data_IF_459490616282
#
_entry.id   IF_459490616282
#
_cell.length_a   1.000
_cell.length_b   1.000
_cell.length_c   1.000
_cell.angle_alpha   90.00
_cell.angle_beta   90.00
_cell.angle_gamma   90.00
#
_symmetry.space_group_name_H-M   'P 1'
#
loop_
_entity.id
_entity.type
_entity.pdbx_description
1 polymer ?
#
# COMPACT_ATOMS: atom_id res chain seq x y z
N UNK A 1 8.19 -0.46 -23.77
CA UNK A 1 6.77 -0.44 -22.81
C UNK A 1 6.03 0.84 -22.41
N UNK A 2 6.59 2.08 -23.62
CA UNK A 2 5.96 2.93 -23.97
C UNK A 2 6.08 3.39 -25.53
N UNK A 3 6.20 2.30 -26.18
CA UNK A 3 6.24 2.72 -27.34
C UNK A 3 4.60 3.25 -28.24
N UNK A 4 5.07 4.53 -29.14
CA UNK A 4 3.95 4.85 -29.71
C UNK A 4 3.57 4.37 -31.18
N UNK A 5 2.54 4.62 -32.06
CA UNK A 5 2.40 4.35 -33.38
C UNK A 5 3.82 4.83 -34.05
N UNK A 6 4.18 6.01 -33.04
CA UNK A 6 5.44 6.54 -34.40
C UNK A 6 6.90 6.08 -33.22
N UNK A 7 7.81 5.39 -34.38
CA UNK A 7 8.92 4.42 -33.70
C UNK A 7 9.81 5.71 -32.94
N UNK A 8 10.45 6.87 -33.23
CA UNK A 8 11.20 7.48 -32.24
C UNK A 8 10.11 8.70 -31.69
N UNK A 9 9.00 8.19 -31.42
CA UNK A 9 8.10 9.07 -30.29
C UNK A 9 7.58 8.15 -28.99
N UNK A 10 7.82 8.15 -27.39
CA UNK A 10 7.31 7.56 -26.89
C UNK A 10 6.57 8.96 -26.42
N UNK A 11 5.16 7.85 -25.49
CA UNK A 11 4.02 8.42 -24.64
C UNK A 11 3.46 7.74 -23.89
N UNK A 12 2.41 8.00 -22.96
CA UNK A 12 1.46 7.38 -22.39
C UNK A 12 0.77 8.13 -22.01
N UNK A 13 -0.58 7.58 -21.51
CA UNK A 13 -2.12 8.53 -21.50
C UNK A 13 -1.72 7.89 -19.48
N UNK A 14 -1.28 8.58 -18.49
CA UNK A 14 -1.99 9.03 -17.23
C UNK A 14 -3.38 8.53 -17.35
N UNK A 15 -4.14 9.05 -17.29
CA UNK A 15 -5.01 9.67 -16.86
C UNK A 15 -6.29 9.73 -18.36
N UNK A 16 -7.92 9.41 -18.06
CA UNK A 16 -8.83 9.51 -18.94
C UNK A 16 -10.22 9.48 -18.05
N UNK A 17 -10.20 10.85 -18.35
CA UNK A 17 -12.16 10.70 -16.97
C UNK A 17 -13.11 11.19 -18.08
N UNK A 18 -14.34 10.46 -18.24
CA UNK A 18 -15.64 10.74 -19.13
C UNK A 18 -16.41 10.98 -17.78
N UNK A 19 -17.10 12.22 -18.26
CA UNK A 19 -18.15 13.10 -17.59
C UNK A 19 -19.10 14.02 -18.68
N UNK A 20 -19.65 14.45 -17.51
CA UNK A 20 -21.15 15.34 -18.53
C UNK A 20 -20.68 16.31 -19.43
N UNK A 21 -19.15 17.00 -19.01
CA UNK A 21 -18.94 17.72 -19.94
C UNK A 21 -17.77 17.46 -20.68
N UNK A 22 -17.76 16.20 -21.06
CA UNK A 22 -16.93 15.68 -22.44
C UNK A 22 -15.61 14.45 -21.48
N UNK A 23 -14.72 14.60 -22.27
CA UNK A 23 -13.73 13.72 -22.08
C UNK A 23 -12.71 14.57 -21.85
N UNK A 24 -11.66 14.46 -20.71
CA UNK A 24 -10.64 14.57 -19.97
C UNK A 24 -9.34 14.00 -20.11
N UNK A 25 -8.62 14.04 -21.00
CA UNK A 25 -7.67 13.55 -21.06
C UNK A 25 -5.56 13.89 -20.24
N UNK A 26 -4.93 12.96 -19.96
CA UNK A 26 -4.28 13.66 -19.37
C UNK A 26 -2.88 12.60 -19.48
N UNK A 27 -1.70 12.97 -20.08
CA UNK A 27 -0.73 11.86 -20.28
C UNK A 27 1.08 12.73 -20.25
N UNK A 28 1.81 11.98 -20.78
CA UNK A 28 3.32 12.46 -21.61
C UNK A 28 3.48 11.89 -22.29
N UNK A 29 4.06 12.81 -23.55
CA UNK A 29 4.82 12.36 -25.19
C UNK A 29 6.12 12.84 -25.37
N UNK A 30 6.82 12.57 -25.64
CA UNK A 30 8.03 13.01 -26.13
C UNK A 30 8.97 11.69 -27.50
N UNK A 31 9.69 12.94 -28.25
CA UNK A 31 10.22 12.00 -29.45
C UNK A 31 12.07 11.63 -29.22
N UNK A 32 11.99 10.59 -29.35
CA UNK A 32 13.57 10.60 -28.98
C UNK A 32 14.99 11.15 -29.26
N UNK A 33 14.93 11.80 -30.45
CA UNK A 33 16.03 13.08 -30.77
C UNK A 33 15.47 14.59 -31.04
N UNK A 34 14.22 14.77 -30.82
CA UNK A 34 13.99 15.93 -31.62
C UNK A 34 13.06 16.94 -30.36
N UNK A 35 13.00 17.75 -30.22
CA UNK A 35 11.62 18.58 -29.54
C UNK A 35 10.44 18.28 -30.13
N UNK A 36 9.32 18.23 -29.52
CA UNK A 36 7.99 18.16 -29.98
C UNK A 36 7.66 19.73 -30.43
N UNK A 37 7.38 20.02 -31.38
CA UNK A 37 6.62 20.97 -31.79
C UNK A 37 5.03 21.67 -31.03
N UNK A 38 4.22 21.05 -31.34
CA UNK A 38 3.05 20.75 -30.95
C UNK A 38 2.07 19.64 -30.66
N UNK A 39 1.17 19.34 -29.88
CA UNK A 39 0.84 18.41 -29.48
C UNK A 39 -0.86 18.81 -29.81
N UNK A 40 -1.92 17.89 -30.43
CA UNK A 40 -3.05 18.40 -30.47
C UNK A 40 -4.18 16.46 -29.92
N UNK A 41 -5.37 16.73 -29.67
CA UNK A 41 -6.04 15.76 -29.57
C UNK A 41 -7.31 16.32 -30.77
N UNK A 42 -7.47 14.95 -31.38
CA UNK A 42 -8.33 14.96 -32.76
C UNK A 42 -8.92 13.92 -32.71
N UNK A 43 -10.38 14.50 -33.26
CA UNK A 43 -11.83 13.77 -33.39
C UNK A 43 -11.86 13.10 -34.29
N UNK A 44 -13.20 12.80 -35.26
CA UNK A 44 -13.56 12.89 -36.14
C UNK A 44 -14.02 14.24 -37.05
N UNK A 45 -14.13 15.02 -36.04
CA UNK A 45 -15.21 16.32 -36.82
C UNK A 45 -14.61 17.88 -36.35
N UNK A 46 -13.84 17.61 -35.06
CA UNK A 46 -12.65 18.64 -34.61
C UNK A 46 -11.45 18.61 -34.15
N UNK A 47 -10.63 18.81 -33.43
CA UNK A 47 -9.37 19.01 -32.73
C UNK A 47 -8.73 20.09 -32.11
N UNK A 48 -8.15 19.56 -30.88
CA UNK A 48 -8.35 20.93 -30.28
C UNK A 48 -6.21 20.77 -29.51
N UNK A 49 -6.03 21.79 -29.35
CA UNK A 49 -4.46 22.01 -29.21
C UNK A 49 -4.26 21.30 -27.03
N UNK A 50 -3.54 20.80 -26.93
CA UNK A 50 -3.22 20.08 -25.29
C UNK A 50 -2.67 21.12 -24.70
N UNK A 51 -2.78 21.32 -23.38
CA UNK A 51 -1.99 22.03 -22.23
C UNK A 51 -0.99 21.35 -22.43
N UNK A 52 0.59 22.05 -22.15
CA UNK A 52 2.05 21.69 -22.16
C UNK A 52 1.89 21.84 -20.64
N UNK A 53 2.58 20.48 -19.94
CA UNK A 53 2.99 20.26 -17.84
C UNK A 53 4.14 19.88 -18.14
N UNK A 54 4.91 20.80 -17.45
CA UNK A 54 6.52 20.03 -16.73
C UNK A 54 5.91 18.87 -16.12
N UNK A 55 7.21 17.37 -16.54
CA UNK A 55 7.14 16.00 -15.56
C UNK A 55 8.65 15.94 -15.88
N UNK A 56 8.88 16.28 -14.72
CA UNK A 56 10.08 16.25 -13.89
C UNK A 56 10.56 14.36 -13.45
N UNK A 57 9.70 13.80 -12.93
CA UNK A 57 9.78 12.31 -13.27
C UNK A 57 9.73 11.12 -14.19
N UNK A 58 9.10 11.78 -15.50
CA UNK A 58 9.49 11.00 -16.52
C UNK A 58 11.09 11.55 -17.55
N UNK A 59 11.02 12.84 -17.19
CA UNK A 59 12.63 13.16 -17.17
C UNK A 59 13.83 12.35 -16.34
N UNK A 60 13.38 12.17 -15.06
CA UNK A 60 14.23 11.31 -14.42
C UNK A 60 14.38 9.66 -14.69
N UNK A 61 13.17 9.36 -14.95
CA UNK A 61 12.77 8.13 -15.76
C UNK A 61 13.43 7.48 -16.73
N UNK A 62 13.70 8.44 -17.57
CA UNK A 62 14.24 8.60 -18.83
C UNK A 62 15.90 9.28 -19.35
N UNK A 63 16.14 9.84 -18.37
CA UNK A 63 17.54 10.50 -17.76
C UNK A 63 17.20 11.68 -19.28
N UNK A 64 16.61 12.49 -19.56
CA UNK A 64 16.64 13.24 -20.48
C UNK A 64 16.49 15.00 -19.80
N UNK A 65 17.53 15.11 -18.96
CA UNK A 65 17.57 16.61 -18.82
C UNK A 65 17.08 17.82 -19.24
N UNK A 66 16.86 18.11 -20.72
CA UNK A 66 16.05 18.97 -21.57
C UNK A 66 14.71 18.48 -21.58
N UNK A 67 14.08 17.74 -21.62
CA UNK A 67 12.51 17.37 -21.92
C UNK A 67 11.63 17.16 -20.80
N UNK A 68 11.98 18.52 -20.13
CA UNK A 68 10.66 18.92 -18.67
C UNK A 68 9.86 19.34 -19.39
N UNK A 69 9.28 19.52 -20.39
CA UNK A 69 7.59 20.29 -21.32
C UNK A 69 7.27 19.15 -21.95
N UNK A 70 6.80 17.81 -21.77
CA UNK A 70 6.46 16.43 -22.44
C UNK A 70 5.18 15.79 -21.42
N UNK A 71 4.94 16.65 -20.73
CA UNK A 71 3.61 16.51 -20.18
C UNK A 71 2.17 17.12 -20.68
N UNK A 72 1.14 16.70 -20.78
CA UNK A 72 -0.07 17.42 -21.58
C UNK A 72 -1.56 16.73 -21.33
N UNK A 73 -2.67 18.34 -20.96
CA UNK A 73 -4.03 17.43 -20.82
C UNK A 73 -4.91 18.24 -21.57
N UNK A 74 -5.99 17.82 -21.99
CA UNK A 74 -6.99 18.25 -22.73
C UNK A 74 -8.25 17.72 -22.26
N UNK A 75 -9.09 18.64 -22.32
CA UNK A 75 -10.60 18.85 -22.41
C UNK A 75 -11.40 18.66 -23.95
N UNK A 76 -12.01 17.49 -24.21
CA UNK A 76 -12.43 17.12 -25.47
C UNK A 76 -14.11 16.72 -25.22
N UNK A 77 -14.76 17.27 -26.51
CA UNK A 77 -16.12 16.69 -26.58
C UNK A 77 -16.47 15.27 -26.64
N UNK A 78 -17.69 14.80 -26.23
CA UNK A 78 -18.29 13.62 -26.12
C UNK A 78 -18.77 12.59 -27.32
N UNK A 79 -17.84 11.67 -27.40
CA UNK A 79 -18.62 10.93 -28.17
C UNK A 79 -18.01 10.23 -29.68
N UNK A 80 -16.36 10.46 -29.68
CA UNK A 80 -15.72 10.51 -30.93
C UNK A 80 -14.60 9.16 -30.65
N UNK A 81 -13.94 8.11 -31.39
CA UNK A 81 -12.33 7.84 -31.34
C UNK A 81 -11.76 9.07 -31.38
N UNK A 82 -11.01 9.23 -30.55
CA UNK A 82 -10.06 10.68 -30.39
C UNK A 82 -8.20 9.94 -29.86
N UNK A 83 -7.63 11.12 -31.18
CA UNK A 83 -6.19 10.54 -31.26
C UNK A 83 -5.25 11.59 -30.61
N UNK A 84 -3.95 11.01 -29.71
CA UNK A 84 -3.21 12.09 -29.73
C UNK A 84 -2.23 12.10 -31.02
N UNK A 85 -1.94 13.62 -31.39
CA UNK A 85 -1.62 13.62 -32.62
C UNK A 85 0.28 15.02 -32.30
N UNK A 86 0.94 14.30 -32.80
CA UNK A 86 1.99 15.49 -33.03
C UNK A 86 2.39 16.38 -34.27
N UNK A 87 2.77 17.47 -34.38
CA UNK A 87 2.95 18.29 -35.35
C UNK A 87 5.03 17.77 -35.36
N UNK A 88 4.96 17.17 -36.89
CA UNK A 88 6.26 16.45 -37.30
C UNK A 88 6.26 17.40 -39.15
N UNK A 89 7.52 17.63 -39.53
CA UNK A 89 7.60 17.94 -40.70
C UNK A 89 6.36 18.64 -41.20
N UNK A 90 5.74 19.35 -40.87
CA UNK A 90 4.70 20.18 -41.10
C UNK A 90 3.01 19.29 -41.14
N UNK A 91 3.24 18.04 -40.83
CA UNK A 91 2.42 17.02 -40.45
C UNK A 91 1.92 16.92 -39.59
N UNK A 92 0.70 16.57 -39.31
CA UNK A 92 0.00 15.68 -37.93
C UNK A 92 -0.08 14.25 -37.92
N UNK A 93 0.72 13.87 -36.97
CA UNK A 93 0.85 12.32 -37.42
C UNK A 93 0.42 11.80 -35.82
N UNK A 94 -0.54 10.74 -35.69
CA UNK A 94 -1.14 9.64 -35.21
C UNK A 94 0.25 9.29 -33.92
N UNK A 95 -0.16 9.22 -33.04
CA UNK A 95 1.10 8.78 -32.09
C UNK A 95 0.44 8.15 -30.85
N UNK A 96 -0.78 8.36 -30.42
CA UNK A 96 -1.67 7.19 -29.49
C UNK A 96 -2.81 6.98 -29.99
N UNK A 97 -3.69 6.00 -29.75
CA UNK A 97 -4.87 6.36 -30.13
C UNK A 97 -5.65 6.27 -28.63
N UNK A 98 -6.52 7.48 -28.49
CA UNK A 98 -6.97 7.74 -26.86
C UNK A 98 -8.54 7.21 -26.92
N UNK A 99 -9.02 6.17 -27.83
CA UNK A 99 -10.09 5.50 -27.86
C UNK A 99 -10.20 3.96 -27.72
N UNK A 100 -10.73 3.44 -26.43
CA UNK A 100 -11.00 2.12 -26.55
C UNK A 100 -10.62 0.70 -27.10
N UNK A 101 -9.89 0.33 -26.21
CA UNK A 101 -10.34 -0.96 -25.13
C UNK A 101 -9.20 -1.07 -23.89
N UNK A 102 -8.75 -0.15 -24.26
CA UNK A 102 -7.00 0.15 -22.93
C UNK A 102 -7.80 0.27 -21.54
N UNK A 103 -9.35 0.75 -21.45
CA UNK A 103 -9.35 1.51 -20.34
C UNK A 103 -10.17 0.45 -19.26
N UNK A 104 -10.22 -0.97 -19.74
CA UNK A 104 -10.42 -2.13 -19.30
C UNK A 104 -9.07 -2.70 -18.60
N UNK A 105 -7.92 -2.38 -18.82
CA UNK A 105 -6.81 -2.41 -19.34
C UNK A 105 -5.59 -1.45 -18.31
N UNK A 106 -6.08 -0.49 -18.29
CA UNK A 106 -5.74 0.75 -17.16
C UNK A 106 -5.62 -0.10 -16.13
N UNK A 107 -5.15 -0.17 -15.07
CA UNK A 107 -5.08 -0.44 -13.89
C UNK A 107 -5.75 1.05 -13.34
N UNK A 108 -6.85 0.79 -12.04
CA UNK A 108 -7.19 1.94 -11.64
C UNK A 108 -5.97 2.78 -10.95
N UNK A 109 -5.57 3.76 -10.60
CA UNK A 109 -4.82 4.70 -10.04
C UNK A 109 -5.07 4.44 -8.27
N UNK A 110 -4.69 3.38 -7.47
CA UNK A 110 -5.31 3.55 -6.31
C UNK A 110 -4.73 4.23 -5.83
N UNK A 111 -5.98 5.44 -5.25
CA UNK A 111 -6.12 6.21 -4.14
C UNK A 111 -5.78 5.80 -2.77
N UNK A 112 -6.04 4.46 -2.24
CA UNK A 112 -5.95 3.76 -1.28
C UNK A 112 -4.45 3.53 -0.77
N UNK A 113 -4.32 3.21 0.39
CA UNK A 113 -2.74 2.87 1.19
C UNK A 113 -3.24 1.19 0.52
N UNK A 114 -2.08 0.47 0.39
CA UNK A 114 -2.36 -1.32 0.29
C UNK A 114 -2.99 -1.74 1.47
N UNK A 115 -3.64 -2.63 1.77
CA UNK A 115 -4.33 -3.70 2.54
C UNK A 115 -3.27 -3.73 3.28
N UNK A 116 -1.98 -4.29 2.86
CA UNK A 116 -1.05 -4.90 4.12
C UNK A 116 0.65 -4.54 2.69
N UNK A 117 1.50 -4.61 3.61
CA UNK A 117 2.87 -4.43 3.50
C UNK A 117 3.84 -5.32 4.02
N UNK A 118 4.93 -6.14 3.30
CA UNK A 118 5.76 -7.00 4.35
C UNK A 118 7.01 -6.24 3.75
N UNK A 119 8.27 -6.04 4.30
CA UNK A 119 8.94 -5.88 3.93
C UNK A 119 10.20 -6.35 5.05
N UNK A 120 11.34 -7.19 4.25
CA UNK A 120 11.93 -8.04 4.87
C UNK A 120 13.57 -7.23 4.95
N UNK A 121 14.11 -7.70 6.42
CA UNK A 121 15.57 -7.10 6.76
C UNK A 121 15.21 -5.31 6.86
N UNK A 122 14.45 -5.67 8.03
CA UNK A 122 14.11 -4.26 7.64
C UNK A 122 14.70 -3.04 9.12
N UNK A 123 15.07 -3.58 9.89
CA UNK A 123 16.37 -3.19 11.02
C UNK A 123 17.29 -3.71 10.57
N UNK A 124 18.56 -2.30 10.19
CA UNK A 124 19.68 -2.68 10.00
C UNK A 124 20.72 -4.03 10.73
N UNK A 125 20.29 -3.84 12.18
CA UNK A 125 21.11 -4.54 12.81
C UNK A 125 19.45 -5.66 13.91
N UNK A 126 19.16 -6.37 13.01
CA UNK A 126 18.07 -7.14 13.64
C UNK A 126 18.37 -7.71 14.91
N UNK A 127 19.44 -8.22 15.49
CA UNK A 127 20.61 -9.11 16.12
C UNK A 127 20.14 -8.25 17.63
N UNK A 128 20.85 -6.74 17.45
CA UNK A 128 21.05 -5.91 18.49
C UNK A 128 19.63 -4.87 18.89
N UNK A 129 18.76 -5.45 18.44
CA UNK A 129 17.07 -5.01 18.68
C UNK A 129 16.67 -6.24 19.22
N UNK A 130 16.56 -7.04 18.47
CA UNK A 130 16.19 -8.35 19.49
C UNK A 130 17.29 -8.36 20.85
N UNK A 131 18.76 -8.49 21.23
CA UNK A 131 19.15 -8.32 22.53
C UNK A 131 18.89 -7.21 23.29
N UNK A 132 18.16 -5.97 22.88
CA UNK A 132 17.43 -5.24 23.93
C UNK A 132 16.42 -5.34 24.03
N UNK A 133 15.35 -6.14 23.20
CA UNK A 133 14.27 -6.48 23.71
C UNK A 133 13.96 -7.72 24.86
N UNK A 134 14.90 -8.55 24.89
CA UNK A 134 15.33 -9.67 25.84
C UNK A 134 15.52 -9.10 27.05
N UNK A 135 15.80 -8.22 27.12
CA UNK A 135 16.57 -7.37 28.52
C UNK A 135 15.36 -6.75 29.08
N UNK A 136 14.25 -6.45 28.49
CA UNK A 136 13.22 -5.43 28.85
C UNK A 136 12.54 -6.45 30.01
N UNK A 137 11.94 -5.37 30.92
CA UNK A 137 10.53 -6.15 31.59
C UNK A 137 9.05 -6.30 31.14
N UNK A 138 8.40 -7.42 30.89
CA UNK A 138 7.47 -7.95 30.65
C UNK A 138 6.29 -8.36 31.70
N UNK A 139 5.28 -7.67 31.41
CA UNK A 139 4.24 -8.03 32.32
C UNK A 139 2.97 -8.59 31.71
N UNK A 140 2.41 -9.16 32.10
CA UNK A 140 1.31 -10.09 31.54
C UNK A 140 -0.32 -9.39 32.23
N UNK A 141 -0.89 -9.24 31.24
CA UNK A 141 -2.67 -8.41 31.15
C UNK A 141 -3.50 -8.49 30.46
N UNK A 142 -3.99 -10.22 31.10
CA UNK A 142 -4.42 -11.18 31.58
C UNK A 142 -6.13 -10.60 30.28
N UNK A 143 -6.45 -9.47 31.30
CA UNK A 143 -7.52 -9.12 30.69
C UNK A 143 -7.84 -8.05 29.19
N UNK A 144 -6.50 -7.97 28.99
CA UNK A 144 -6.32 -7.28 27.51
C UNK A 144 -5.60 -7.50 26.39
N UNK A 145 -4.55 -8.62 26.75
CA UNK A 145 -4.03 -8.88 25.80
C UNK A 145 -3.34 -10.35 26.07
N UNK A 146 -3.10 -11.64 24.97
CA UNK A 146 -2.20 -12.78 25.10
C UNK A 146 -0.87 -12.88 25.39
N UNK A 147 -0.13 -13.08 26.03
CA UNK A 147 1.64 -13.56 26.42
C UNK A 147 1.38 -12.42 27.23
N UNK A 148 2.89 -11.67 26.95
CA UNK A 148 3.66 -10.69 27.78
C UNK A 148 4.23 -9.34 26.96
N UNK A 149 3.66 -7.74 27.24
CA UNK A 149 3.92 -7.06 27.01
C UNK A 149 4.97 -5.85 27.85
N UNK A 150 5.91 -5.53 27.21
CA UNK A 150 6.51 -4.56 28.29
C UNK A 150 5.01 -3.48 28.09
N UNK A 151 5.62 -3.09 29.54
CA UNK A 151 4.62 -1.49 29.80
C UNK A 151 5.49 0.15 29.11
N UNK A 152 6.59 0.01 28.89
CA UNK A 152 7.65 0.59 28.31
C UNK A 152 7.65 0.48 26.86
N UNK A 153 7.51 1.81 26.13
CA UNK A 153 7.13 1.97 24.45
C UNK A 153 8.54 2.46 24.22
N UNK A 154 8.95 1.16 22.96
CA UNK A 154 10.23 1.92 22.67
C UNK A 154 9.84 2.06 21.30
N UNK A 155 10.10 3.11 20.83
CA UNK A 155 9.91 4.00 19.21
C UNK A 155 11.50 4.28 18.69
N UNK A 156 12.10 3.90 18.44
CA UNK A 156 13.47 4.11 17.55
C UNK A 156 13.42 4.86 16.67
N UNK A 157 14.25 6.04 16.54
CA UNK A 157 14.55 7.27 15.86
C UNK A 157 13.88 6.77 14.30
N UNK A 158 13.38 7.86 13.50
CA UNK A 158 13.37 7.28 12.32
C UNK A 158 12.19 6.41 11.86
N UNK A 159 11.81 5.48 12.49
CA UNK A 159 10.07 4.69 12.63
C UNK A 159 9.49 5.50 11.78
N UNK A 160 8.95 6.30 12.30
CA UNK A 160 7.68 6.80 12.01
C UNK A 160 7.92 7.29 10.64
N UNK A 161 9.22 7.76 10.05
CA UNK A 161 9.39 8.21 8.96
C UNK A 161 9.83 6.89 7.95
N UNK A 162 10.15 6.04 8.27
CA UNK A 162 10.34 5.08 7.14
C UNK A 162 9.10 4.55 6.86
N UNK A 163 7.93 4.42 8.01
CA UNK A 163 6.67 3.99 7.88
C UNK A 163 6.00 4.97 6.87
N UNK A 164 5.97 6.48 7.16
CA UNK A 164 5.34 6.99 6.62
C UNK A 164 6.03 6.94 4.85
N UNK A 165 7.20 6.61 4.47
CA UNK A 165 7.46 6.82 3.41
C UNK A 165 7.33 5.04 2.26
N UNK A 166 7.34 4.04 3.62
CA UNK A 166 6.82 2.94 2.09
C UNK A 166 5.41 2.90 2.34
N UNK A 167 4.33 3.83 3.17
CA UNK A 167 3.31 3.88 2.75
C UNK A 167 2.45 4.90 2.13
N UNK A 168 3.37 5.92 1.53
CA UNK A 168 3.11 6.75 0.81
C UNK A 168 2.36 8.07 1.78
N UNK A 169 1.78 7.94 2.65
CA UNK A 169 1.07 8.65 3.59
C UNK A 169 1.57 9.07 5.27
N UNK A 170 1.02 10.56 5.39
CA UNK A 170 1.85 11.01 6.64
C UNK A 170 0.75 10.15 7.92
N UNK A 171 1.73 9.97 9.11
CA UNK A 171 1.18 9.21 10.20
C UNK A 171 0.73 10.37 11.13
N UNK A 172 -0.69 9.93 11.83
CA UNK A 172 -0.64 10.66 13.22
C UNK A 172 -0.85 9.86 14.50
N UNK A 173 -1.18 10.22 15.70
CA UNK A 173 -1.39 9.50 16.86
C UNK A 173 -0.26 8.87 16.97
N UNK A 174 1.04 9.10 16.69
CA UNK A 174 1.95 8.37 17.07
C UNK A 174 2.38 7.98 18.48
N UNK A 175 2.08 8.88 19.32
CA UNK A 175 2.60 9.07 20.51
C UNK A 175 1.33 8.23 21.56
N UNK A 176 -0.08 8.47 20.95
CA UNK A 176 -1.28 8.55 21.82
C UNK A 176 -1.90 6.94 21.97
N UNK A 177 -1.16 6.32 20.98
CA UNK A 177 -2.10 5.03 21.31
C UNK A 177 -0.98 4.07 22.24
N UNK A 178 -1.47 3.68 23.56
CA UNK A 178 -1.20 3.08 24.50
C UNK A 178 0.04 1.85 24.63
N UNK A 179 -0.26 1.22 23.14
CA UNK A 179 0.53 0.08 22.79
C UNK A 179 1.52 0.06 22.03
N UNK A 180 1.73 1.37 21.36
CA UNK A 180 2.59 1.64 20.10
C UNK A 180 4.28 1.56 20.45
N UNK A 181 4.62 0.65 20.14
CA UNK A 181 6.35 0.23 20.00
C UNK A 181 6.39 -0.64 21.32
N UNK A 182 5.26 -1.10 22.07
CA UNK A 182 5.70 -2.03 23.14
C UNK A 182 6.50 -3.27 22.51
N UNK A 183 7.00 -4.17 23.29
CA UNK A 183 7.49 -5.26 22.39
C UNK A 183 6.41 -6.96 23.53
N UNK A 184 5.97 -7.65 22.70
CA UNK A 184 5.25 -8.52 23.25
C UNK A 184 6.09 -9.96 22.93
N UNK A 185 6.08 -11.08 23.72
CA UNK A 185 6.07 -12.46 23.26
C UNK A 185 5.12 -13.28 23.48
N UNK A 186 4.61 -14.11 23.03
CA UNK A 186 3.46 -15.35 23.02
C UNK A 186 4.49 -16.27 22.65
N UNK A 187 3.94 -17.66 23.70
CA UNK A 187 4.60 -19.47 23.39
C UNK A 187 3.18 -20.10 23.07
N UNK A 188 4.03 -21.68 23.04
CA UNK A 188 3.30 -22.32 22.58
C UNK A 188 2.22 -22.89 23.70
N UNK A 189 0.55 -22.95 23.56
CA UNK A 189 -0.14 -22.96 24.37
C UNK A 189 -1.20 -21.92 24.36
N UNK A 190 -0.65 -20.76 24.17
CA UNK A 190 -1.11 -19.22 24.37
C UNK A 190 -2.74 -19.73 23.45
N UNK A 191 -3.37 -18.84 23.81
CA UNK A 191 -4.67 -19.00 22.89
C UNK A 191 -4.68 -17.55 21.90
N UNK A 192 -5.28 -18.48 20.78
CA UNK A 192 -5.26 -17.28 19.41
C UNK A 192 -6.81 -16.43 19.81
N UNK A 193 -6.70 -15.39 19.37
CA UNK A 193 -7.55 -14.24 19.44
C UNK A 193 -8.00 -13.61 18.08
N UNK A 194 -9.21 -14.06 17.84
CA UNK A 194 -9.61 -12.90 16.76
C UNK A 194 -10.40 -12.02 16.76
N UNK A 195 -9.57 -11.00 15.93
CA UNK A 195 -10.16 -9.30 15.92
C UNK A 195 -9.98 -8.62 15.37
N UNK A 196 -10.07 -7.15 15.40
CA UNK A 196 -9.83 -6.35 15.01
C UNK A 196 -9.50 -4.93 15.95
N UNK A 197 -8.62 -3.96 15.30
CA UNK A 197 -8.31 -2.94 15.98
C UNK A 197 -8.95 -1.53 15.63
N UNK A 198 -8.95 -0.67 16.43
CA UNK A 198 -9.65 0.31 16.14
C UNK A 198 -8.92 1.65 15.69
N UNK A 199 -7.66 1.51 15.32
CA UNK A 199 -6.58 2.26 14.83
C UNK A 199 -6.64 2.33 13.10
N UNK A 200 -6.52 3.16 12.50
CA UNK A 200 -6.38 3.04 11.06
C UNK A 200 -5.50 1.66 10.51
N UNK A 201 -4.54 2.19 11.22
CA UNK A 201 -3.20 0.88 10.53
C UNK A 201 -2.03 0.38 12.06
N UNK A 202 -1.73 -0.87 11.76
CA UNK A 202 -1.23 -1.76 13.12
C UNK A 202 0.11 -2.10 12.03
N UNK A 203 1.13 -2.30 12.79
CA UNK A 203 2.22 -2.78 12.29
C UNK A 203 2.93 -3.87 13.86
N UNK A 204 3.57 -4.77 12.97
CA UNK A 204 4.33 -5.83 13.67
C UNK A 204 5.59 -5.82 12.96
N UNK A 205 6.89 -6.37 13.68
CA UNK A 205 8.34 -6.54 13.76
C UNK A 205 8.56 -7.82 14.46
N UNK A 206 8.56 -8.94 13.34
CA UNK A 206 9.27 -10.37 13.92
C UNK A 206 10.57 -10.37 14.59
N UNK A 207 10.85 -10.76 15.57
CA UNK A 207 12.45 -10.71 16.49
C UNK A 207 12.24 -12.21 16.85
N UNK A 208 11.84 -13.22 16.33
CA UNK A 208 12.53 -14.08 16.43
C UNK A 208 13.15 -15.28 15.58
N UNK A 209 14.50 -15.34 15.61
CA UNK A 209 15.51 -16.14 14.40
C UNK A 209 14.77 -17.63 14.38
N UNK A 210 15.07 -18.18 12.94
CA UNK A 210 14.16 -19.42 12.80
C UNK A 210 12.52 -19.78 13.35
N UNK A 211 12.25 -18.84 13.68
CA UNK A 211 10.80 -18.98 13.44
C UNK A 211 10.07 -20.12 12.85
N UNK A 212 8.93 -20.57 13.11
CA UNK A 212 8.32 -21.60 12.00
C UNK A 212 7.60 -20.62 11.33
N UNK A 213 7.67 -20.66 10.06
CA UNK A 213 7.22 -19.39 9.36
C UNK A 213 5.45 -18.94 9.40
N UNK A 214 4.88 -20.61 9.51
CA UNK A 214 3.64 -20.98 9.68
C UNK A 214 2.73 -20.01 11.16
N UNK A 215 3.49 -20.16 11.87
CA UNK A 215 3.73 -18.29 13.29
C UNK A 215 3.36 -17.29 13.16
N UNK A 216 3.08 -16.90 12.15
CA UNK A 216 2.91 -15.29 11.63
C UNK A 216 1.76 -14.75 11.78
N UNK A 217 1.08 -13.80 11.03
CA UNK A 217 -0.10 -13.30 11.39
C UNK A 217 -1.01 -13.82 9.86
N UNK A 218 -2.33 -13.82 10.46
CA UNK A 218 -3.51 -14.41 9.59
C UNK A 218 -4.03 -13.28 9.21
N UNK A 219 -4.82 -12.85 8.04
CA UNK A 219 -6.05 -11.77 7.90
C UNK A 219 -7.34 -13.18 7.97
N UNK A 220 -8.43 -12.33 7.92
CA UNK A 220 -9.62 -13.23 7.77
C UNK A 220 -10.60 -12.49 6.95
N UNK A 221 -11.84 -13.13 6.44
CA UNK A 221 -13.12 -13.09 6.33
C UNK A 221 -13.99 -13.48 7.21
N UNK A 222 -14.77 -12.52 7.94
CA UNK A 222 -16.14 -13.33 8.26
C UNK A 222 -16.96 -14.21 7.36
N UNK A 223 -17.15 -15.63 7.85
CA UNK A 223 -18.24 -15.94 7.48
C UNK A 223 -19.93 -15.75 7.09
N UNK A 224 -19.84 -14.29 8.28
CA UNK A 224 -21.13 -14.04 8.56
C UNK A 224 -21.95 -12.55 7.78
N UNK A 225 -20.70 -11.62 7.57
CA UNK A 225 -20.94 -10.80 6.72
C UNK A 225 -19.93 -10.54 5.31
N UNK A 226 -18.95 -12.11 4.69
CA UNK A 226 -18.26 -11.75 3.89
C UNK A 226 -17.55 -10.85 3.43
N UNK A 227 -16.96 -10.04 4.96
CA UNK A 227 -16.07 -9.03 4.83
C UNK A 227 -15.34 -9.17 5.34
N UNK A 228 -13.62 -8.91 5.30
CA UNK A 228 -12.23 -9.26 5.60
C UNK A 228 -12.55 -7.59 6.87
N UNK A 229 -13.08 -6.25 6.50
CA UNK A 229 -13.08 -4.92 7.30
C UNK A 229 -14.79 -5.48 8.40
N UNK A 230 -14.40 -5.05 9.59
CA UNK A 230 -16.01 -4.82 10.16
C UNK A 230 -16.44 -3.39 9.83
N UNK A 231 -17.42 -3.26 9.37
CA UNK A 231 -18.35 -1.95 9.58
C UNK A 231 -18.82 -1.49 10.70
N UNK A 232 -19.30 -0.27 11.33
CA UNK A 232 -19.70 0.12 12.29
C UNK A 232 -21.03 -0.98 12.85
N UNK A 233 -21.16 -1.15 13.81
CA UNK A 233 -22.37 -1.94 14.03
C UNK A 233 -22.07 -3.56 13.84
N UNK A 234 -21.36 -4.09 13.56
CA UNK A 234 -21.27 -5.32 12.81
C UNK A 234 -20.40 -6.28 13.75
N UNK A 235 -19.84 -5.77 14.40
CA UNK A 235 -19.14 -6.50 15.49
C UNK A 235 -19.45 -7.48 16.11
N UNK A 236 -20.92 -7.75 16.48
CA UNK A 236 -21.53 -8.58 17.09
C UNK A 236 -22.01 -9.72 16.61
N UNK A 237 -22.20 -9.73 15.09
CA UNK A 237 -22.63 -10.40 13.94
C UNK A 237 -21.35 -11.15 13.62
N UNK A 238 -19.75 -10.52 13.22
CA UNK A 238 -18.64 -11.22 13.26
C UNK A 238 -18.80 -12.01 14.10
N UNK A 239 -17.94 -11.71 15.42
CA UNK A 239 -18.15 -12.17 16.86
C UNK A 239 -18.82 -13.10 17.69
N UNK A 240 -20.26 -13.52 17.07
CA UNK A 240 -21.17 -13.65 17.67
C UNK A 240 -20.69 -15.32 18.73
N UNK A 241 -19.86 -15.90 18.00
CA UNK A 241 -19.29 -17.29 18.94
C UNK A 241 -17.89 -16.46 19.62
N UNK A 242 -18.10 -15.16 19.72
CA UNK A 242 -16.62 -15.13 20.71
C UNK A 242 -15.63 -14.99 20.06
N UNK A 243 -14.49 -14.34 20.68
CA UNK A 243 -13.20 -13.97 19.66
C UNK A 243 -12.25 -15.40 19.81
N UNK A 244 -12.18 -16.87 20.29
CA UNK A 244 -11.76 -17.41 20.25
C UNK A 244 -11.84 -18.83 19.37
N UNK A 245 -13.63 -18.79 19.02
CA UNK A 245 -13.79 -19.83 17.44
C UNK A 245 -13.57 -19.62 16.36
N UNK A 246 -12.60 -20.17 15.24
CA UNK A 246 -12.15 -20.02 14.40
C UNK A 246 -13.38 -20.46 13.50
N UNK A 247 -14.35 -21.19 13.72
CA UNK A 247 -14.77 -21.35 12.60
C UNK A 247 -16.15 -20.87 11.90
N UNK A 248 -15.86 -19.43 12.77
CA UNK A 248 -16.85 -18.60 12.27
C UNK A 248 -16.05 -17.83 10.98
N UNK A 249 -14.70 -17.92 10.86
CA UNK A 249 -13.81 -17.00 9.67
C UNK A 249 -13.48 -18.06 8.58
N UNK A 250 -13.10 -17.50 7.71
CA UNK A 250 -12.26 -18.12 6.40
C UNK A 250 -11.33 -17.15 6.42
N UNK A 251 -9.47 -18.45 6.33
CA UNK A 251 -8.67 -17.91 6.28
C UNK A 251 -8.51 -16.89 4.85
N UNK A 252 -8.01 -15.50 4.51
CA UNK A 252 -7.63 -15.05 2.95
C UNK A 252 -6.11 -15.27 2.59
N UNK A 253 -4.93 -14.56 3.80
CA UNK A 253 -4.26 -13.99 3.32
C UNK A 253 -3.22 -14.88 5.24
N UNK A 254 -1.79 -15.09 4.67
CA UNK A 254 -1.02 -15.52 5.82
C UNK A 254 -0.12 -14.94 5.41
N UNK A 255 0.73 -14.25 6.56
CA UNK A 255 1.84 -13.47 6.29
C UNK A 255 3.01 -14.37 7.41
N UNK A 256 3.98 -14.93 6.73
CA UNK A 256 4.97 -15.84 7.61
C UNK A 256 5.62 -15.18 8.50
N UNK A 257 5.70 -15.67 9.57
CA UNK A 257 6.95 -15.25 10.59
C UNK A 257 8.42 -15.68 10.34
N UNK A 258 9.15 -14.01 9.73
CA UNK A 258 9.78 -14.28 9.23
C UNK A 258 11.26 -13.20 9.79
N UNK A 259 12.61 -13.83 10.23
CA UNK A 259 12.85 -13.07 11.23
C UNK A 259 13.43 -11.83 10.50
N UNK A 260 13.38 -10.35 11.37
CA UNK A 260 13.28 -9.29 11.13
C UNK A 260 12.61 -8.69 10.01
N UNK A 261 11.18 -8.92 9.67
CA UNK A 261 10.17 -8.75 8.56
C UNK A 261 9.31 -7.86 9.51
N UNK A 262 9.18 -6.68 8.64
CA UNK A 262 8.53 -5.70 9.16
C UNK A 262 6.80 -6.40 8.42
N UNK A 263 5.58 -6.19 8.92
CA UNK A 263 4.28 -6.24 8.20
C UNK A 263 3.41 -4.55 8.69
N UNK A 264 2.80 -4.28 7.93
CA UNK A 264 2.50 -3.13 8.27
C UNK A 264 0.96 -3.74 7.73
N UNK A 265 -0.05 -3.09 8.04
CA UNK A 265 -1.74 -3.85 7.47
C UNK A 265 -2.61 -2.67 8.21
N UNK A 266 -3.91 -2.67 7.51
CA UNK A 266 -5.19 -2.35 8.04
C UNK A 266 -5.79 -3.01 9.03
N UNK A 267 -5.58 -2.47 10.24
CA UNK A 267 -5.81 -3.03 11.48
C UNK A 267 -7.39 -3.04 11.95
N UNK A 268 -8.23 -2.31 11.11
CA UNK A 268 -9.44 -2.91 10.84
C UNK A 268 -10.30 -4.08 10.28
N UNK A 269 -9.02 -4.84 9.88
CA UNK A 269 -9.03 -6.53 9.10
C UNK A 269 -9.66 -7.31 10.42
N UNK A 270 -10.11 -8.36 10.41
CA UNK A 270 -9.86 -9.79 11.31
C UNK A 270 -8.40 -10.52 11.32
N UNK A 271 -8.03 -9.94 12.17
CA UNK A 271 -6.78 -10.79 12.08
C UNK A 271 -6.33 -11.69 13.56
N UNK A 272 -5.63 -12.78 13.49
CA UNK A 272 -4.85 -13.18 14.26
C UNK A 272 -3.31 -13.36 14.16
N UNK A 273 -2.53 -14.32 15.35
CA UNK A 273 -1.74 -15.16 15.23
C UNK A 273 -2.12 -16.18 14.45
N UNK A 274 -1.25 -16.32 13.44
CA UNK A 274 -1.21 -18.27 13.11
C UNK A 274 -1.46 -19.17 14.14
N UNK A 275 -0.25 -19.26 14.99
CA UNK A 275 -0.20 -19.96 16.18
C UNK A 275 0.97 -19.56 16.66
N UNK A 276 0.85 -20.30 18.20
CA UNK A 276 2.62 -19.76 18.71
C UNK A 276 3.01 -20.84 18.87
N UNK A 277 4.55 -20.66 19.19
CA UNK A 277 5.76 -22.16 19.39
C UNK A 277 6.63 -21.33 20.43
N UNK A 278 7.39 -22.50 20.94
CA UNK A 278 8.00 -22.24 22.17
C UNK A 278 7.74 -22.11 23.10
N UNK A 279 8.40 -22.34 24.56
CA UNK A 279 7.91 -22.01 25.77
C UNK A 279 8.46 -21.45 26.76
N UNK A 280 9.37 -19.83 25.89
CA UNK A 280 9.50 -19.25 26.49
C UNK A 280 10.30 -17.79 25.92
N UNK A 281 10.50 -16.42 26.45
CA UNK A 281 10.91 -15.35 25.24
C UNK A 281 11.90 -15.62 24.17
N UNK A 282 13.10 -16.73 24.67
CA UNK A 282 13.83 -16.55 23.79
C UNK A 282 13.97 -17.50 22.83
N UNK A 283 12.61 -18.41 22.81
CA UNK A 283 12.26 -19.23 21.88
C UNK A 283 10.92 -19.05 21.33
N UNK A 284 9.86 -18.08 21.75
CA UNK A 284 8.68 -18.06 21.68
C UNK A 284 8.34 -16.84 20.28
N UNK A 285 7.24 -16.71 20.17
CA UNK A 285 7.31 -15.27 18.96
C UNK A 285 7.13 -14.07 19.64
N UNK A 286 8.37 -13.77 19.43
CA UNK A 286 8.64 -12.51 20.03
C UNK A 286 8.42 -10.97 18.89
N UNK A 287 7.89 -10.11 19.65
CA UNK A 287 7.75 -9.41 17.76
C UNK A 287 7.71 -7.72 18.54
N UNK A 288 7.59 -6.82 18.43
CA UNK A 288 7.26 -5.46 18.29
C UNK A 288 6.39 -4.92 17.69
N UNK A 289 5.22 -4.42 18.24
CA UNK A 289 3.84 -4.01 17.97
C UNK A 289 4.00 -2.43 17.55
N UNK A 290 3.25 -2.06 16.43
CA UNK A 290 3.03 -0.64 16.35
C UNK A 290 1.66 -0.39 15.82
N UNK A 291 1.55 0.33 15.90
CA UNK A 291 -0.70 1.21 16.34
C UNK A 291 -0.91 3.21 16.07
N UNK A 292 -1.19 3.32 14.88
CA UNK A 292 -1.25 4.73 14.48
C UNK A 292 -2.23 4.90 13.37
N UNK A 293 -2.77 6.12 13.18
CA UNK A 293 -3.85 6.80 12.41
C UNK A 293 -3.00 7.40 11.28
N UNK A 294 -3.95 7.64 9.96
CA UNK A 294 -3.28 8.69 8.80
C UNK A 294 -4.11 10.10 9.18
N UNK A 295 -3.09 10.71 8.72
CA UNK A 295 -3.30 12.17 8.41
C UNK A 295 -4.84 12.06 7.05
N UNK A 296 -6.04 13.40 7.32
CA UNK A 296 -7.16 12.80 6.80
C UNK A 296 -6.69 13.50 5.07
#
# INVERSE_FOLDING_TARGET
>A
MHDTLHPDIKGFLDELIINENGIYVKGWTFHNSIPLLALRVSGKSNSELVIVEERQDVNQFYNKFDMILCGWSCQYPKNETIWLEALLDQDWIKVLNLHTVEELLIPKLNQQVCSFITVDNFYKNPDEVRDFALKQLYAEHKDYHKGKRTDKLFKFDGLKERFEQLLGKKIRNWDTHGTNGCFQYCIGGDQLVYHNDFQTYAGLIYLTPDAPPQSGTTFYRSKHTKKMKIEDGESNIVFQNGFLDPTQFDVVDVIGNVYNRLVLFDAQFIHAASCYFGNNISNGRLFQLFFFDFEE
#
